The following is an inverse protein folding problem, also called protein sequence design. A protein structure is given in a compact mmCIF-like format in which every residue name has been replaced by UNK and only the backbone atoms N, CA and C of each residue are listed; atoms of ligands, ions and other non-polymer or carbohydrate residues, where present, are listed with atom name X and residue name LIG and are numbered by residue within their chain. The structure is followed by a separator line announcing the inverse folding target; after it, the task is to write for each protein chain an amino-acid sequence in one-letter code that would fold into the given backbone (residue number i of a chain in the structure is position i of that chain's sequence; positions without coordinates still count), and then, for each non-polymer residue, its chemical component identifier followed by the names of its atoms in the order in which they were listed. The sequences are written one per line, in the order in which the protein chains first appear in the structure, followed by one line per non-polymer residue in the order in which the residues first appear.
data_IF_224899524349
#
_entry.id   IF_224899524349
#
_cell.length_a   1.000
_cell.length_b   1.000
_cell.length_c   1.000
_cell.angle_alpha   90.00
_cell.angle_beta   90.00
_cell.angle_gamma   90.00
#
_symmetry.space_group_name_H-M   'P 1'
#
loop_
_entity.id
_entity.type
_entity.pdbx_description
1 polymer ?
#
# COMPACT_ATOMS: atom_id res chain seq x y z
N UNK A 1 -39.68 29.59 -0.67
CA UNK A 1 -38.73 28.49 -1.56
C UNK A 1 -37.46 28.49 -1.70
N UNK A 2 -36.54 29.19 -2.17
CA UNK A 2 -35.20 29.05 -2.79
C UNK A 2 -34.63 29.27 -1.15
N UNK A 3 -34.60 29.98 -0.49
CA UNK A 3 -34.27 30.40 1.02
C UNK A 3 -33.35 28.80 1.59
N UNK A 4 -34.52 28.14 1.82
CA UNK A 4 -35.00 26.36 2.15
C UNK A 4 -33.61 25.34 1.38
N UNK A 5 -33.77 25.41 0.06
CA UNK A 5 -32.75 24.62 -0.96
C UNK A 5 -31.25 24.91 -0.49
N UNK A 6 -30.69 26.97 0.01
CA UNK A 6 -29.90 26.83 -0.02
C UNK A 6 -29.32 26.86 1.27
N UNK A 7 -29.81 26.75 2.69
CA UNK A 7 -29.38 26.02 3.97
C UNK A 7 -29.29 24.58 3.64
N UNK A 8 -30.30 23.93 2.85
CA UNK A 8 -29.94 22.19 2.82
C UNK A 8 -28.39 21.70 1.96
N UNK A 9 -28.24 22.80 0.81
CA UNK A 9 -27.28 22.42 0.21
C UNK A 9 -25.69 22.92 0.88
N UNK A 10 -25.92 23.74 1.62
CA UNK A 10 -25.25 24.28 2.22
C UNK A 10 -24.48 23.10 3.73
N UNK A 11 -25.78 22.65 4.32
CA UNK A 11 -25.82 22.19 5.20
C UNK A 11 -25.10 20.42 4.85
N UNK A 12 -25.63 20.48 3.98
CA UNK A 12 -25.19 18.81 2.79
C UNK A 12 -23.47 19.24 2.73
N UNK A 13 -22.84 20.14 1.95
CA UNK A 13 -21.45 20.38 1.59
C UNK A 13 -20.80 20.55 3.21
N UNK A 14 -21.37 21.04 3.83
CA UNK A 14 -20.57 21.19 5.53
C UNK A 14 -20.21 19.54 6.16
N UNK A 15 -21.50 18.99 6.18
CA UNK A 15 -21.44 17.55 6.36
C UNK A 15 -20.68 17.25 5.54
N UNK A 16 -20.40 16.60 4.08
CA UNK A 16 -19.25 15.99 3.40
C UNK A 16 -17.81 16.41 3.60
N UNK A 17 -18.06 17.88 3.90
CA UNK A 17 -16.37 18.36 4.33
C UNK A 17 -16.12 17.81 5.64
N UNK A 18 -16.79 17.56 6.56
CA UNK A 18 -16.62 16.97 7.72
C UNK A 18 -16.44 15.50 8.27
N UNK A 19 -16.96 14.71 7.17
CA UNK A 19 -16.93 13.52 6.53
C UNK A 19 -15.51 13.16 5.99
N UNK A 20 -14.60 13.63 5.01
CA UNK A 20 -13.59 14.29 4.36
C UNK A 20 -12.69 14.14 5.47
N UNK A 21 -12.65 14.81 5.86
CA UNK A 21 -11.72 15.45 6.78
C UNK A 21 -11.71 14.26 8.14
N UNK A 22 -12.47 13.63 8.57
CA UNK A 22 -12.36 12.85 9.56
C UNK A 22 -12.20 11.79 9.01
N UNK A 23 -11.87 11.17 7.79
CA UNK A 23 -11.35 10.31 6.88
C UNK A 23 -10.03 10.64 6.88
N UNK A 24 -9.48 11.65 7.01
CA UNK A 24 -8.22 11.94 6.29
C UNK A 24 -7.32 12.14 7.62
N UNK A 25 -7.95 12.22 8.73
CA UNK A 25 -6.97 12.78 9.99
C UNK A 25 -7.09 11.35 9.86
N UNK A 26 -8.28 9.80 10.34
CA UNK A 26 -7.61 8.89 10.80
C UNK A 26 -6.72 7.68 9.86
N UNK A 27 -6.56 8.41 8.63
CA UNK A 27 -5.89 7.93 7.38
C UNK A 27 -4.78 8.66 7.84
N UNK A 28 -4.54 9.30 8.03
CA UNK A 28 -3.04 10.29 8.37
C UNK A 28 -2.54 9.63 9.97
N UNK A 29 -3.33 9.38 10.98
CA UNK A 29 -3.05 8.85 11.82
C UNK A 29 -2.49 7.70 11.32
N UNK A 30 -3.05 7.02 10.75
CA UNK A 30 -2.67 5.12 10.33
C UNK A 30 -1.22 5.34 9.32
N UNK A 31 -1.40 6.50 8.37
CA UNK A 31 -0.22 6.64 7.90
C UNK A 31 1.09 6.94 8.90
N UNK A 32 0.91 7.71 9.53
CA UNK A 32 2.23 8.38 10.86
C UNK A 32 2.46 7.01 11.46
N UNK A 33 1.40 5.99 12.05
CA UNK A 33 1.98 5.00 12.65
C UNK A 33 2.45 4.35 11.99
N UNK A 34 2.04 3.81 10.75
CA UNK A 34 2.51 3.28 9.60
C UNK A 34 4.35 3.27 9.39
N UNK A 35 4.59 4.81 9.10
CA UNK A 35 5.89 4.79 9.00
C UNK A 35 6.65 5.18 10.43
N UNK A 36 5.96 5.72 11.08
CA UNK A 36 7.21 5.34 12.83
C UNK A 36 7.06 4.19 13.39
N UNK A 37 6.30 3.29 12.93
CA UNK A 37 6.75 1.36 13.02
C UNK A 37 7.96 1.16 12.11
N UNK A 38 8.09 1.91 10.63
CA UNK A 38 9.18 1.78 9.62
C UNK A 38 10.82 2.37 10.34
N UNK A 39 10.18 3.52 10.85
CA UNK A 39 11.26 4.64 11.52
C UNK A 39 12.43 4.26 12.41
N UNK A 40 11.20 3.50 13.41
CA UNK A 40 12.32 3.00 14.41
C UNK A 40 12.77 1.36 14.41
N UNK A 41 12.60 0.62 13.03
CA UNK A 41 13.22 -0.44 12.60
C UNK A 41 14.30 0.45 11.79
N UNK A 42 15.49 0.89 12.41
CA UNK A 42 16.83 1.93 11.69
C UNK A 42 17.81 0.82 11.84
N UNK A 43 17.67 -0.92 11.98
CA UNK A 43 17.93 -1.74 11.44
C UNK A 43 17.44 -2.42 10.78
N UNK A 44 18.53 -2.96 9.15
CA UNK A 44 17.34 -3.62 8.36
C UNK A 44 17.52 -5.07 8.54
N UNK A 45 16.82 -5.19 9.36
CA UNK A 45 16.22 -6.31 10.02
C UNK A 45 14.68 -6.52 9.22
N UNK A 46 15.12 -6.65 7.68
CA UNK A 46 13.46 -7.22 7.26
C UNK A 46 14.19 -8.54 8.17
N UNK A 47 12.80 -8.51 9.60
CA UNK A 47 12.63 -10.12 9.80
C UNK A 47 11.46 -10.20 9.17
N UNK A 48 11.49 -11.08 7.71
CA UNK A 48 10.69 -11.41 6.93
C UNK A 48 9.41 -12.78 7.91
N UNK A 49 8.90 -11.75 8.76
CA UNK A 49 8.04 -12.57 9.64
C UNK A 49 7.09 -13.62 8.96
N UNK A 50 7.49 -13.63 7.53
CA UNK A 50 7.21 -14.94 6.42
C UNK A 50 8.08 -15.57 6.19
N UNK A 51 7.18 -16.66 5.63
CA UNK A 51 7.79 -17.86 4.65
C UNK A 51 7.70 -17.36 3.19
N UNK A 52 9.02 -17.66 2.60
CA UNK A 52 9.56 -16.86 1.36
C UNK A 52 8.31 -18.15 0.34
N UNK A 53 7.66 -17.76 -0.62
CA UNK A 53 7.06 -17.90 -1.40
C UNK A 53 7.09 -17.89 -2.90
N UNK A 54 7.96 -17.31 -3.01
CA UNK A 54 8.69 -16.73 -4.91
C UNK A 54 10.42 -16.33 -4.58
N UNK A 55 10.93 -17.21 -5.33
CA UNK A 55 12.66 -16.97 -5.68
C UNK A 55 12.51 -16.26 -7.15
N UNK A 56 13.27 -15.56 -7.14
CA UNK A 56 13.90 -14.48 -8.11
C UNK A 56 15.15 -15.50 -9.12
N UNK A 57 14.31 -15.70 -10.29
CA UNK A 57 14.65 -16.22 -11.16
C UNK A 57 15.44 -15.56 -12.31
N UNK A 58 15.23 -14.23 -12.59
CA UNK A 58 16.21 -13.65 -13.73
C UNK A 58 15.38 -12.10 -13.03
N UNK A 59 16.28 -11.48 -13.76
CA UNK A 59 16.13 -9.89 -13.62
C UNK A 59 16.28 -9.27 -14.67
N UNK A 60 16.11 -8.71 -15.54
CA UNK A 60 16.28 -8.10 -16.83
C UNK A 60 16.83 -6.76 -17.00
N UNK A 61 17.95 -6.58 -17.33
CA UNK A 61 18.82 -5.16 -17.76
C UNK A 61 17.57 -4.11 -17.90
N UNK A 62 17.85 -2.71 -17.31
CA UNK A 62 17.12 -1.73 -17.50
C UNK A 62 15.47 -1.59 -16.97
N UNK A 63 15.12 -3.14 -16.04
CA UNK A 63 13.96 -3.50 -16.26
C UNK A 63 13.61 -2.54 -14.50
N UNK A 64 12.50 -2.59 -13.96
CA UNK A 64 11.72 -1.96 -12.89
C UNK A 64 12.15 -2.98 -11.29
N UNK A 65 12.69 -4.07 -11.66
CA UNK A 65 13.09 -5.02 -10.80
C UNK A 65 14.78 -5.03 -10.75
N UNK A 66 15.30 -4.21 -11.25
CA UNK A 66 16.78 -3.86 -11.46
C UNK A 66 17.02 -2.96 -11.06
N UNK A 67 16.32 -1.87 -11.51
CA UNK A 67 16.34 -0.62 -10.28
C UNK A 67 15.33 -0.58 -9.06
N UNK A 68 14.48 -1.41 -8.94
CA UNK A 68 14.43 -1.81 -7.17
C UNK A 68 15.69 -2.92 -6.50
N UNK A 69 16.31 -3.06 -7.33
CA UNK A 69 17.69 -4.01 -6.66
C UNK A 69 17.77 -5.58 -6.20
N UNK A 70 16.26 -5.87 -6.78
CA UNK A 70 16.10 -7.03 -7.05
C UNK A 70 17.37 -8.06 -7.70
N UNK A 71 17.66 -9.06 -7.04
CA UNK A 71 18.35 -9.90 -7.55
C UNK A 71 18.41 -11.49 -7.78
N UNK A 72 19.19 -12.03 -8.87
CA UNK A 72 19.15 -13.33 -8.72
C UNK A 72 18.82 -14.33 -7.39
N UNK A 73 18.33 -15.07 -7.61
CA UNK A 73 18.23 -16.12 -6.29
C UNK A 73 17.06 -15.71 -4.54
N UNK A 74 17.05 -13.82 -5.28
CA UNK A 74 16.69 -13.35 -4.07
C UNK A 74 15.13 -14.26 -3.68
N UNK A 75 14.89 -14.62 -2.19
CA UNK A 75 13.61 -14.98 -2.02
C UNK A 75 12.61 -13.63 -1.24
N UNK A 76 11.12 -14.07 -1.71
CA UNK A 76 10.12 -12.97 -1.74
C UNK A 76 9.70 -14.07 -0.51
N UNK A 77 9.58 -12.94 0.22
CA UNK A 77 8.09 -13.20 1.52
C UNK A 77 6.85 -12.16 1.37
N UNK A 78 6.61 -10.97 0.91
CA UNK A 78 5.75 -9.95 0.50
C UNK A 78 6.03 -9.62 -0.17
N UNK A 79 4.64 -9.47 -1.47
CA UNK A 79 4.81 -8.32 -2.88
C UNK A 79 3.83 -7.48 -2.84
N UNK A 80 3.60 -6.28 -2.31
CA UNK A 80 2.63 -5.59 -2.12
C UNK A 80 1.70 -6.21 -0.95
N UNK A 81 0.43 -6.42 -1.79
CA UNK A 81 -0.67 -7.52 -1.12
C UNK A 81 -0.19 -8.66 -0.91
N UNK A 82 0.19 -9.33 -1.75
CA UNK A 82 0.01 -10.67 -1.78
C UNK A 82 1.46 -11.47 -1.27
N UNK A 83 1.55 -12.31 -0.22
CA UNK A 83 2.20 -13.37 0.48
C UNK A 83 1.94 -14.75 0.61
N UNK A 84 2.66 -15.08 0.95
CA UNK A 84 2.70 -17.25 1.20
C UNK A 84 1.13 -17.47 1.42
N UNK A 85 0.54 -16.50 2.32
CA UNK A 85 -0.81 -17.36 2.79
C UNK A 85 -1.82 -16.98 1.45
N UNK A 86 -1.89 -16.01 0.64
CA UNK A 86 -2.46 -15.88 -0.48
C UNK A 86 -2.33 -16.05 -1.71
N UNK A 87 -1.02 -16.30 -2.13
CA UNK A 87 -0.33 -16.64 -3.28
C UNK A 87 -0.37 -18.32 -3.86
N UNK A 88 -1.44 -17.49 -5.14
CA UNK A 88 -1.92 -18.96 -5.81
C UNK A 88 -1.11 -19.22 -7.05
N UNK A 89 -0.94 -18.11 -8.26
CA UNK A 89 -0.33 -18.38 -8.89
C UNK A 89 0.29 -16.50 -9.30
N UNK A 90 1.51 -16.72 -10.39
CA UNK A 90 2.35 -14.98 -10.56
C UNK A 90 1.33 -14.05 -10.91
N UNK A 91 0.22 -14.50 -11.64
CA UNK A 91 -0.96 -13.86 -12.40
C UNK A 91 -1.40 -12.74 -10.87
N UNK A 92 -1.41 -13.05 -9.39
CA UNK A 92 -1.54 -12.59 -8.24
C UNK A 92 -0.48 -11.40 -7.98
N UNK A 93 0.64 -11.77 -8.10
CA UNK A 93 1.83 -10.81 -8.42
C UNK A 93 1.77 -9.97 -9.51
N UNK A 94 1.42 -10.09 -10.35
CA UNK A 94 0.99 -9.24 -12.17
C UNK A 94 -0.28 -7.91 -11.87
N UNK A 95 -1.22 -8.69 -11.13
CA UNK A 95 -2.01 -7.30 -11.19
C UNK A 95 -1.63 -6.43 -9.51
N UNK A 96 -0.71 -6.52 -9.10
CA UNK A 96 0.04 -5.68 -8.06
C UNK A 96 0.63 -5.23 -8.86
N UNK A 97 1.64 -5.57 -9.48
CA UNK A 97 2.44 -4.53 -10.59
C UNK A 97 1.24 -3.88 -11.40
N UNK A 98 0.86 -4.11 -11.93
CA UNK A 98 -0.50 -3.33 -13.08
C UNK A 98 -1.33 -2.27 -12.05
N UNK A 99 -1.59 -2.21 -11.09
CA UNK A 99 -1.79 -1.58 -10.34
C UNK A 99 -1.41 -0.31 -9.44
N UNK A 100 -0.01 -0.16 -9.87
CA UNK A 100 0.99 0.53 -9.32
C UNK A 100 1.94 1.32 -10.18
#
# INVERSE_FOLDING_TARGET
ARHRIICLQNDHKALMQRIESGLHDVHAEIRKTNIERFTVAGENNFEATGEPFVRVNLVVPNSPAEHAGLQLEDLIVEFGTVNWRNFKDLQDVNKVVQAS
#
